data_IF_071414417966
#
_entry.id   IF_071414417966
#
_cell.length_a   1.000
_cell.length_b   1.000
_cell.length_c   1.000
_cell.angle_alpha   90.00
_cell.angle_beta   90.00
_cell.angle_gamma   90.00
#
_symmetry.space_group_name_H-M   'P 1'
#
loop_
_entity.id
_entity.type
_entity.pdbx_description
1 polymer ?
#
# COMPACT_ATOMS: atom_id res chain seq x y z
N UNK A 1 -6.31 -38.92 -3.30
CA UNK A 1 -6.23 -37.57 -3.29
C UNK A 1 -5.71 -36.70 -2.31
N UNK A 2 -3.90 -37.14 -2.43
CA UNK A 2 -3.27 -36.67 -1.97
C UNK A 2 -2.25 -35.60 -3.05
N UNK A 3 -2.47 -35.71 -4.04
CA UNK A 3 -1.52 -34.86 -5.62
C UNK A 3 -1.91 -33.58 -5.84
N UNK A 4 -3.26 -33.77 -5.42
CA UNK A 4 -3.70 -32.32 -5.82
C UNK A 4 -3.58 -31.10 -4.68
N UNK A 5 -3.07 -31.20 -3.26
CA UNK A 5 -2.70 -30.52 -2.45
C UNK A 5 -1.18 -30.25 -2.60
N UNK A 6 -0.66 -30.86 -3.46
CA UNK A 6 1.20 -30.45 -3.45
C UNK A 6 1.11 -29.52 -5.38
N UNK A 7 0.90 -29.82 -5.69
CA UNK A 7 0.57 -28.91 -7.09
C UNK A 7 0.29 -27.12 -6.54
N UNK A 8 -0.55 -27.09 -5.54
CA UNK A 8 -1.39 -25.38 -5.30
C UNK A 8 0.01 -24.88 -4.66
N UNK A 9 0.70 -25.66 -3.45
CA UNK A 9 1.36 -25.36 -2.96
C UNK A 9 2.95 -24.88 -3.47
N UNK A 10 3.27 -25.57 -4.91
CA UNK A 10 4.45 -24.96 -5.75
C UNK A 10 4.05 -23.78 -6.37
N UNK A 11 2.80 -23.66 -7.23
CA UNK A 11 2.59 -22.99 -8.02
C UNK A 11 2.62 -21.33 -6.60
N UNK A 12 2.00 -21.48 -5.82
CA UNK A 12 1.97 -20.23 -4.93
C UNK A 12 3.65 -20.26 -4.60
N UNK A 13 4.68 -21.16 -3.96
CA UNK A 13 5.66 -20.66 -3.84
C UNK A 13 6.35 -19.62 -5.28
N UNK A 14 6.24 -20.58 -6.40
CA UNK A 14 6.68 -19.76 -7.28
C UNK A 14 6.52 -18.93 -7.82
N UNK A 15 5.15 -18.23 -7.93
CA UNK A 15 4.48 -16.77 -7.58
C UNK A 15 5.14 -15.93 -6.58
N UNK A 16 5.09 -16.39 -5.06
CA UNK A 16 5.97 -16.05 -4.08
C UNK A 16 7.56 -15.24 -4.57
N UNK A 17 8.16 -16.19 -4.68
CA UNK A 17 8.89 -16.22 -5.31
C UNK A 17 9.23 -15.25 -6.92
N UNK A 18 8.91 -15.15 -7.69
CA UNK A 18 8.65 -14.11 -8.36
C UNK A 18 8.05 -12.96 -8.23
N UNK A 19 7.26 -12.59 -7.55
CA UNK A 19 7.23 -11.41 -6.64
C UNK A 19 8.55 -10.72 -5.83
N UNK A 20 8.80 -11.57 -4.82
CA UNK A 20 9.78 -10.82 -4.30
C UNK A 20 11.07 -10.69 -5.19
N UNK A 21 11.40 -11.67 -5.88
CA UNK A 21 12.47 -10.92 -7.36
C UNK A 21 12.18 -9.32 -7.79
N UNK A 22 10.78 -9.89 -7.88
CA UNK A 22 10.67 -8.32 -9.07
C UNK A 22 10.41 -7.01 -8.10
N UNK A 23 10.39 -7.45 -6.56
CA UNK A 23 10.44 -6.38 -5.74
C UNK A 23 11.81 -5.72 -5.94
N UNK A 24 12.81 -6.76 -5.44
CA UNK A 24 13.91 -6.34 -5.05
C UNK A 24 14.81 -5.61 -6.36
N UNK A 25 14.15 -6.17 -7.77
CA UNK A 25 14.87 -5.83 -8.95
C UNK A 25 13.84 -4.27 -9.02
N UNK A 26 13.32 -3.72 -8.50
CA UNK A 26 12.14 -2.71 -8.68
C UNK A 26 13.03 -1.92 -7.43
N UNK A 27 13.40 -2.09 -5.99
CA UNK A 27 13.67 -1.63 -5.05
C UNK A 27 15.30 -0.53 -5.67
N UNK A 28 16.23 -1.00 -6.83
CA UNK A 28 17.08 -0.01 -6.49
C UNK A 28 16.87 1.35 -7.12
N UNK A 29 15.58 1.00 -7.97
CA UNK A 29 15.15 2.23 -8.77
C UNK A 29 14.71 3.18 -8.02
N UNK A 30 14.03 2.95 -6.98
CA UNK A 30 13.46 4.12 -5.84
C UNK A 30 14.31 4.10 -4.91
N UNK A 31 15.71 3.37 -4.21
CA UNK A 31 16.06 4.23 -3.32
C UNK A 31 17.35 3.97 -4.29
N UNK A 32 18.15 4.84 -4.81
CA UNK A 32 19.16 5.18 -5.64
C UNK A 32 20.29 5.22 -4.46
N UNK A 33 21.51 4.76 -4.80
CA UNK A 33 22.61 4.73 -4.01
C UNK A 33 23.44 5.83 -3.53
N UNK A 34 23.56 7.04 -4.18
CA UNK A 34 23.80 8.43 -4.59
C UNK A 34 22.88 9.80 -4.59
N UNK A 35 21.80 9.53 -4.73
CA UNK A 35 21.13 10.95 -4.81
C UNK A 35 20.59 11.10 -3.04
N UNK A 36 20.70 11.81 -2.49
CA UNK A 36 20.14 12.27 -0.94
C UNK A 36 19.07 13.29 -1.30
N UNK A 37 18.64 13.61 -2.19
CA UNK A 37 17.19 14.71 -1.87
C UNK A 37 15.98 13.15 -2.17
N UNK A 38 16.56 12.84 -3.31
CA UNK A 38 15.91 11.41 -3.35
C UNK A 38 15.19 10.35 -2.08
N UNK A 39 16.33 9.86 -1.35
CA UNK A 39 16.17 9.32 -0.41
C UNK A 39 15.20 10.13 0.68
N UNK A 40 15.92 11.04 1.00
CA UNK A 40 15.01 12.52 1.98
C UNK A 40 13.44 12.38 1.55
N UNK A 41 12.93 12.32 0.20
CA UNK A 41 11.95 12.43 -0.15
C UNK A 41 10.77 11.32 0.11
N UNK A 42 11.55 10.09 -0.27
CA UNK A 42 11.44 8.60 0.43
C UNK A 42 10.69 8.66 2.06
N UNK A 43 11.60 9.16 2.45
CA UNK A 43 11.88 9.21 4.17
C UNK A 43 10.77 10.11 4.45
N UNK A 44 10.28 10.92 3.51
CA UNK A 44 9.30 11.85 4.26
C UNK A 44 7.89 11.83 4.03
N UNK A 45 7.96 10.83 2.83
CA UNK A 45 6.97 10.08 2.46
C UNK A 45 6.32 9.12 3.73
N UNK A 46 7.22 8.27 3.66
CA UNK A 46 7.32 7.26 4.99
C UNK A 46 6.81 7.46 6.00
N UNK A 47 7.31 9.13 6.31
CA UNK A 47 6.79 9.75 7.66
C UNK A 47 5.28 10.34 7.60
N UNK A 48 4.81 10.75 6.16
CA UNK A 48 3.79 11.28 5.84
C UNK A 48 2.74 10.04 6.07
N UNK A 49 2.87 8.94 5.72
CA UNK A 49 1.86 7.82 5.89
C UNK A 49 2.20 7.25 7.23
N UNK A 50 3.15 7.58 7.56
CA UNK A 50 2.96 6.30 9.35
C UNK A 50 2.16 7.58 10.05
N UNK A 51 2.12 8.91 9.74
CA UNK A 51 1.31 10.26 10.84
C UNK A 51 -0.02 9.91 9.80
N UNK A 52 -0.30 9.60 8.47
CA UNK A 52 -1.89 9.73 8.47
C UNK A 52 -2.51 8.21 8.78
N UNK A 53 -1.57 7.19 9.13
CA UNK A 53 -2.19 6.16 10.12
C UNK A 53 -2.40 6.32 11.20
N UNK A 54 -1.48 7.20 11.48
CA UNK A 54 -1.68 7.24 13.18
C UNK A 54 -3.14 8.01 13.79
N UNK A 55 -2.87 8.95 12.75
CA UNK A 55 -4.52 9.96 12.99
C UNK A 55 -5.48 9.37 12.27
N UNK A 56 -5.74 8.64 11.39
CA UNK A 56 -6.96 7.64 10.98
C UNK A 56 -6.93 6.74 12.60
N UNK A 57 -6.60 6.32 12.93
CA UNK A 57 -6.80 5.50 14.20
C UNK A 57 -6.65 6.11 15.31
N UNK A 58 -6.37 7.26 15.44
CA UNK A 58 -6.66 8.22 16.85
C UNK A 58 -7.85 8.69 16.76
N UNK A 59 -8.73 9.06 15.67
CA UNK A 59 -9.17 9.56 15.42
C UNK A 59 -10.93 9.10 15.93
N UNK A 60 -11.03 8.12 15.72
CA UNK A 60 -12.05 7.00 16.50
C UNK A 60 -11.88 6.78 18.30
N UNK A 61 -10.56 6.67 18.41
CA UNK A 61 -10.38 6.85 19.89
C UNK A 61 -10.71 8.08 20.44
N UNK A 62 -10.02 9.34 20.20
CA UNK A 62 -10.84 10.48 20.49
C UNK A 62 -12.32 10.73 20.42
N UNK A 63 -12.75 10.13 19.64
CA UNK A 63 -13.85 10.58 19.53
C UNK A 63 -15.37 9.36 20.44
N UNK A 64 -14.73 8.13 20.97
CA UNK A 64 -14.60 7.45 21.79
C UNK A 64 -14.92 8.52 23.28
N UNK A 65 -13.50 8.51 23.61
CA UNK A 65 -13.85 9.35 24.63
C UNK A 65 -14.47 10.63 24.95
N UNK A 66 -14.23 11.59 23.98
CA UNK A 66 -15.19 12.67 23.74
C UNK A 66 -16.50 12.25 23.82
N UNK A 67 -17.30 11.34 23.41
CA UNK A 67 -18.79 10.86 23.30
C UNK A 67 -19.05 10.41 25.00
N UNK A 68 -18.16 9.86 25.35
CA UNK A 68 -18.07 8.79 27.07
C UNK A 68 -18.21 9.94 27.79
N UNK A 69 -17.29 11.40 27.80
CA UNK A 69 -17.27 12.41 28.41
C UNK A 69 -18.88 13.17 28.18
N UNK A 70 -19.28 13.12 26.82
CA UNK A 70 -20.44 14.23 26.84
C UNK A 70 -21.44 12.99 27.09
N UNK A 71 -21.59 12.13 27.28
CA UNK A 71 -23.17 11.15 28.03
C UNK A 71 -22.83 11.05 29.80
N UNK A 72 -22.08 11.87 30.00
CA UNK A 72 -21.89 12.19 31.66
C UNK A 72 -22.42 13.05 31.72
N UNK A 73 -22.39 14.28 31.28
CA UNK A 73 -22.11 15.44 31.38
C UNK A 73 -24.24 16.52 31.19
N UNK A 74 -25.14 15.22 30.32
CA UNK A 74 -26.11 15.32 30.17
C UNK A 74 -26.45 16.78 28.97
N UNK A 75 -27.73 17.15 28.93
CA UNK A 75 -28.20 17.75 27.24
C UNK A 75 -27.63 19.18 27.20
N UNK A 76 -27.46 19.50 28.41
CA UNK A 76 -26.77 21.34 28.41
C UNK A 76 -25.85 21.35 27.58
N UNK A 77 -24.52 20.80 27.81
CA UNK A 77 -23.62 20.78 26.83
C UNK A 77 -23.13 19.94 25.85
N UNK A 78 -24.33 19.02 25.76
CA UNK A 78 -24.90 18.47 24.74
C UNK A 78 -24.46 19.00 23.17
N UNK A 79 -25.35 19.97 23.07
CA UNK A 79 -25.20 20.69 21.23
C UNK A 79 -23.77 21.37 21.27
N UNK A 80 -22.95 22.00 22.29
CA UNK A 80 -21.63 22.70 22.29
C UNK A 80 -20.80 21.08 21.94
N UNK A 81 -20.94 20.00 22.97
CA UNK A 81 -19.91 19.09 22.51
C UNK A 81 -20.18 18.08 21.13
N UNK A 82 -21.27 18.11 21.00
CA UNK A 82 -21.99 17.36 19.63
C UNK A 82 -20.97 18.10 18.14
N UNK A 83 -21.40 19.58 18.54
CA UNK A 83 -20.19 20.20 17.46
C UNK A 83 -18.94 20.41 17.82
N UNK A 84 -18.43 20.46 18.77
CA UNK A 84 -17.22 19.93 18.93
C UNK A 84 -16.67 18.90 18.30
N UNK A 85 -16.96 17.96 18.79
CA UNK A 85 -17.33 16.59 18.10
C UNK A 85 -16.84 16.22 16.68
N UNK A 86 -18.01 17.18 16.41
CA UNK A 86 -18.22 17.18 14.34
C UNK A 86 -16.72 17.57 14.05
N UNK A 87 -16.84 18.90 14.59
CA UNK A 87 -15.24 19.83 14.05
C UNK A 87 -14.29 19.12 14.04
N UNK A 88 -13.87 18.72 15.26
CA UNK A 88 -12.40 17.50 15.40
C UNK A 88 -12.49 16.75 14.99
N UNK A 89 -13.50 15.52 14.80
CA UNK A 89 -13.86 14.45 13.61
C UNK A 89 -13.05 15.26 11.66
N UNK A 90 -14.21 16.25 11.83
CA UNK A 90 -13.62 16.76 10.39
C UNK A 90 -12.26 17.37 10.29
N UNK A 91 -11.73 17.77 10.81
CA UNK A 91 -10.16 18.03 11.31
C UNK A 91 -9.27 17.17 10.89
N UNK A 92 -9.85 16.19 11.77
CA UNK A 92 -8.58 14.73 11.75
C UNK A 92 -9.25 13.93 10.54
N UNK A 93 -9.57 14.09 9.92
CA UNK A 93 -10.41 13.35 8.44
C UNK A 93 -9.61 14.08 7.46
N UNK A 94 -9.85 15.51 7.61
CA UNK A 94 -9.11 16.54 6.34
C UNK A 94 -7.25 16.05 6.95
N UNK A 95 -7.03 16.21 7.83
CA UNK A 95 -5.38 15.83 8.70
C UNK A 95 -4.93 14.49 8.38
N UNK A 96 -5.63 13.38 8.23
CA UNK A 96 -5.32 11.78 7.44
C UNK A 96 -5.28 12.35 5.68
N UNK A 97 -6.22 12.70 5.53
CA UNK A 97 -6.30 12.89 3.54
C UNK A 97 -5.32 13.99 3.25
N UNK A 98 -4.75 14.92 4.33
CA UNK A 98 -3.76 15.76 3.65
C UNK A 98 -2.53 15.51 3.72
N UNK A 99 -1.96 14.56 5.06
CA UNK A 99 -1.07 13.99 5.22
C UNK A 99 -0.82 12.21 3.98
N UNK A 100 -1.80 11.58 3.65
CA UNK A 100 -2.43 10.71 2.14
C UNK A 100 -1.91 11.63 0.81
N UNK A 101 -1.97 12.64 0.49
CA UNK A 101 -1.92 13.75 -0.60
C UNK A 101 -0.43 14.09 -0.39
N UNK A 102 -0.21 14.10 0.85
CA UNK A 102 1.39 14.87 1.01
C UNK A 102 2.29 13.36 0.63
N UNK A 103 1.82 12.50 1.09
CA UNK A 103 3.15 11.48 0.81
C UNK A 103 3.05 10.88 -0.75
N UNK A 104 1.95 11.10 -1.40
CA UNK A 104 1.59 10.69 -2.76
C UNK A 104 2.35 11.73 -3.56
N UNK A 105 2.02 12.84 -3.18
CA UNK A 105 2.33 14.24 -4.10
C UNK A 105 4.47 13.80 -3.46
N UNK A 106 4.73 13.98 -2.45
CA UNK A 106 6.27 13.49 -1.96
C UNK A 106 6.70 12.24 -3.06
N UNK A 107 6.18 11.23 -3.12
CA UNK A 107 6.48 10.07 -4.02
C UNK A 107 6.55 10.00 -5.56
N UNK A 108 5.50 10.78 -6.10
CA UNK A 108 5.38 11.25 -7.57
C UNK A 108 6.52 11.33 -8.42
N UNK A 109 7.41 12.61 -7.42
CA UNK A 109 9.02 12.47 -8.02
C UNK A 109 9.44 11.06 -8.36
N UNK A 110 9.53 10.62 -7.05
CA UNK A 110 11.00 9.25 -7.07
C UNK A 110 10.22 8.45 -7.98
N UNK A 111 9.07 7.95 -8.40
CA UNK A 111 7.74 7.09 -8.52
C UNK A 111 8.60 7.34 -10.52
N UNK A 112 8.00 8.66 -10.93
CA UNK A 112 8.07 9.20 -12.21
C UNK A 112 9.81 8.81 -12.75
N UNK A 113 10.48 9.70 -11.71
CA UNK A 113 11.95 9.07 -12.27
C UNK A 113 12.64 7.70 -12.17
N UNK A 114 12.17 6.79 -11.46
CA UNK A 114 12.57 5.46 -11.61
C UNK A 114 11.89 4.83 -13.02
N UNK A 115 10.46 5.50 -13.05
CA UNK A 115 10.57 4.65 -14.30
C UNK A 115 10.90 5.47 -15.51
N UNK A 116 11.00 6.59 -15.45
CA UNK A 116 12.57 7.20 -16.60
C UNK A 116 13.48 6.53 -16.99
N UNK A 117 14.02 6.26 -15.49
CA UNK A 117 15.00 4.84 -15.86
C UNK A 117 15.27 4.02 -16.65
N UNK A 118 14.19 3.52 -15.57
CA UNK A 118 13.88 2.29 -16.03
C UNK A 118 13.05 2.12 -17.50
N UNK A 119 12.62 2.86 -18.40
CA UNK A 119 12.13 3.01 -19.74
C UNK A 119 13.79 3.33 -20.49
N UNK A 120 14.38 4.80 -20.29
CA UNK A 120 15.63 4.08 -20.49
C UNK A 120 16.98 3.30 -20.75
N UNK A 121 16.94 2.28 -19.71
CA UNK A 121 18.14 1.23 -19.55
C UNK A 121 17.13 0.27 -20.65
N UNK A 122 15.62 -0.14 -20.44
CA UNK A 122 14.90 -1.23 -21.71
C UNK A 122 15.19 -0.65 -22.55
N UNK A 123 15.19 0.72 -23.18
CA UNK A 123 15.25 1.04 -24.25
C UNK A 123 16.92 1.04 -25.36
N UNK A 124 17.78 1.44 -23.97
CA UNK A 124 19.10 1.18 -24.72
C UNK A 124 19.43 -0.49 -24.29
N UNK A 125 19.12 -0.79 -23.72
CA UNK A 125 19.39 -2.37 -23.86
C UNK A 125 18.95 -3.17 -25.62
N UNK A 126 17.34 -2.17 -25.77
CA UNK A 126 17.01 -3.00 -26.86
C UNK A 126 17.88 -1.94 -28.35
N UNK A 127 18.36 -1.19 -28.35
CA UNK A 127 19.48 -0.82 -29.14
C UNK A 127 20.81 -1.42 -29.63
N UNK A 128 20.87 -2.27 -28.25
CA UNK A 128 22.25 -2.72 -28.10
C UNK A 128 21.83 -4.11 -29.13
N UNK A 129 20.69 -5.36 -29.11
CA UNK A 129 20.45 -6.51 -29.87
C UNK A 129 20.35 -5.74 -31.39
N UNK A 130 21.13 -7.62 -32.01
CA UNK A 130 21.82 -7.70 -33.13
C UNK A 130 20.33 -7.18 -34.18
N UNK A 131 20.87 -6.96 -35.04
CA UNK A 131 20.05 -6.31 -36.31
C UNK A 131 19.07 -7.57 -36.73
N UNK A 132 19.36 -8.70 -36.43
CA UNK A 132 18.80 -10.09 -36.32
C UNK A 132 17.42 -9.98 -35.42
N UNK A 133 17.51 -9.65 -34.48
CA UNK A 133 16.56 -9.17 -33.76
C UNK A 133 15.55 -8.08 -33.94
N UNK A 134 16.20 -6.93 -34.73
CA UNK A 134 15.61 -5.90 -35.21
C UNK A 134 14.19 -5.80 -36.38
N UNK A 135 14.84 -6.81 -37.26
CA UNK A 135 14.02 -7.26 -38.75
C UNK A 135 13.37 -8.43 -38.48
N UNK A 136 12.97 -9.38 -37.25
CA UNK A 136 11.92 -10.06 -36.91
C UNK A 136 11.09 -9.78 -36.34
N UNK A 137 11.16 -8.48 -35.22
CA UNK A 137 10.50 -7.80 -34.67
C UNK A 137 9.53 -6.69 -34.88
N UNK A 138 8.12 -6.47 -34.82
CA UNK A 138 7.32 -5.33 -35.36
C UNK A 138 7.88 -4.29 -34.23
N UNK A 139 8.40 -3.06 -34.78
CA UNK A 139 8.64 -2.43 -33.93
C UNK A 139 7.65 -1.47 -32.88
N UNK A 140 6.54 -1.46 -33.22
CA UNK A 140 5.63 -0.94 -33.13
C UNK A 140 4.80 -1.58 -31.96
N UNK A 141 5.12 -3.40 -31.93
CA UNK A 141 4.94 -4.51 -31.11
C UNK A 141 5.87 -3.86 -30.16
N UNK A 142 6.89 -3.86 -30.56
CA UNK A 142 8.20 -3.54 -29.42
C UNK A 142 7.73 -2.67 -28.33
N UNK A 143 7.54 -1.40 -28.46
CA UNK A 143 7.23 -0.02 -28.06
C UNK A 143 5.90 -0.32 -27.07
N UNK A 144 5.27 -1.12 -27.77
CA UNK A 144 3.72 -1.16 -26.60
C UNK A 144 4.17 -1.86 -25.47
N UNK A 145 4.90 -3.27 -25.66
CA UNK A 145 5.43 -4.09 -25.13
C UNK A 145 6.33 -3.38 -23.52
N UNK A 146 7.31 -2.88 -24.10
CA UNK A 146 8.17 -1.82 -23.42
C UNK A 146 6.89 -0.53 -22.07
N UNK A 147 6.06 -0.18 -23.08
CA UNK A 147 5.13 0.96 -22.12
C UNK A 147 4.04 0.23 -21.65
N UNK A 148 4.07 -1.06 -21.74
CA UNK A 148 3.05 -1.89 -20.67
C UNK A 148 3.92 -2.59 -20.04
N UNK A 149 4.85 -2.67 -20.01
CA UNK A 149 6.13 -3.59 -19.15
C UNK A 149 6.39 -2.50 -17.93
N UNK A 150 6.55 -1.07 -18.06
CA UNK A 150 6.96 0.01 -17.36
C UNK A 150 5.93 0.37 -16.92
N UNK A 151 4.66 0.55 -17.28
CA UNK A 151 3.28 0.48 -16.41
C UNK A 151 3.30 -0.12 -15.95
N UNK A 152 3.24 -1.77 -15.96
CA UNK A 152 3.31 -3.01 -15.13
C UNK A 152 3.94 -2.50 -13.93
N UNK A 153 5.58 -2.22 -13.97
CA UNK A 153 6.11 -1.85 -12.91
C UNK A 153 5.69 -0.98 -12.13
N UNK A 154 5.33 0.23 -12.89
CA UNK A 154 4.76 1.12 -12.05
C UNK A 154 3.46 1.33 -11.12
N UNK A 155 3.13 0.24 -11.30
CA UNK A 155 1.43 -0.47 -10.83
C UNK A 155 2.08 -1.04 -9.64
N UNK A 156 2.86 -2.05 -10.01
CA UNK A 156 3.25 -3.14 -8.74
C UNK A 156 3.72 -2.02 -7.68
N UNK A 157 5.08 -1.19 -8.35
CA UNK A 157 5.57 -0.57 -7.03
C UNK A 157 4.69 0.07 -6.36
N UNK A 158 3.72 1.30 -6.81
CA UNK A 158 2.71 1.75 -6.23
C UNK A 158 1.89 0.92 -5.44
N UNK A 159 1.59 0.16 -5.68
CA UNK A 159 0.41 -0.78 -5.06
C UNK A 159 1.10 -1.44 -4.07
N UNK A 160 2.18 -2.30 -3.73
CA UNK A 160 2.80 -2.60 -2.79
C UNK A 160 2.97 -1.57 -1.86
N UNK A 161 3.91 -0.61 -2.07
CA UNK A 161 4.25 0.70 -1.40
C UNK A 161 2.90 1.96 -1.18
N UNK A 162 2.06 1.72 -1.35
CA UNK A 162 0.82 2.44 -0.93
C UNK A 162 -0.66 2.09 -0.76
N UNK A 163 -0.42 0.69 -1.26
CA UNK A 163 -1.99 -0.09 -1.03
C UNK A 163 -1.48 -0.76 0.21
N UNK A 164 -0.86 -2.41 -0.38
CA UNK A 164 -0.12 -3.52 0.71
C UNK A 164 0.31 -2.72 1.97
N UNK A 165 1.29 -1.90 1.71
CA UNK A 165 1.94 -1.44 3.02
C UNK A 165 1.31 -0.57 4.14
N UNK A 166 1.04 0.36 3.67
CA UNK A 166 -0.15 1.10 4.77
C UNK A 166 -1.51 0.43 5.33
N UNK A 167 -1.35 -0.38 4.36
CA UNK A 167 -3.20 -1.30 5.13
C UNK A 167 -2.58 -2.51 5.81
N UNK A 168 -1.13 -3.48 5.70
CA UNK A 168 -0.93 -3.87 6.68
C UNK A 168 -0.41 -3.73 8.04
N UNK A 169 0.69 -2.02 7.62
CA UNK A 169 0.16 -1.44 8.99
C UNK A 169 -0.95 -1.10 10.11
N UNK A 170 -1.89 -0.54 9.05
CA UNK A 170 -2.87 0.01 9.88
C UNK A 170 -4.10 -1.17 10.55
N UNK A 171 -3.55 -2.52 10.12
CA UNK A 171 -4.35 -3.54 10.70
C UNK A 171 -3.48 -3.91 12.00
N UNK A 172 -1.95 -3.82 11.49
CA UNK A 172 -0.64 -3.80 12.83
C UNK A 172 -1.56 -2.56 14.04
N UNK A 173 -1.84 -1.61 13.34
CA UNK A 173 -1.68 -0.50 14.23
C UNK A 173 -3.33 -0.67 15.43
N UNK A 174 -4.52 -1.00 14.24
CA UNK A 174 -5.72 -1.44 15.11
C UNK A 174 -5.87 -2.93 16.16
N UNK A 175 -4.69 -3.66 15.73
CA UNK A 175 -4.94 -4.62 16.38
C UNK A 175 -3.80 -4.40 17.94
N UNK A 176 -3.42 -3.76 17.69
CA UNK A 176 -2.30 -2.88 18.83
C UNK A 176 -3.65 -2.58 19.70
N UNK A 177 -4.23 -1.50 18.84
CA UNK A 177 -4.59 -0.22 20.00
C UNK A 177 -5.77 -0.94 20.31
N UNK A 178 -6.60 -1.78 19.87
CA UNK A 178 -7.70 -2.97 20.47
C UNK A 178 -7.21 -3.82 21.75
N UNK A 179 -6.04 -4.44 21.31
CA UNK A 179 -5.74 -5.25 22.26
C UNK A 179 -5.06 -3.98 23.86
N UNK A 180 -4.82 -3.59 23.68
CA UNK A 180 -4.39 -2.83 24.62
C UNK A 180 -5.62 -2.06 25.41
N UNK A 181 -6.53 -1.82 24.53
CA UNK A 181 -7.98 -0.77 25.29
C UNK A 181 -8.68 -2.00 25.50
N UNK A 182 -8.54 -3.33 25.43
CA UNK A 182 -9.79 -3.77 25.80
C UNK A 182 -8.97 -5.07 26.61
N UNK A 183 -7.94 -5.46 26.83
CA UNK A 183 -6.76 -6.41 27.31
C UNK A 183 -7.20 -7.67 26.98
N UNK A 184 -8.49 -7.77 25.91
CA UNK A 184 -8.80 -9.13 25.31
C UNK A 184 -8.28 -9.79 24.19
N UNK A 185 -7.43 -10.98 24.37
CA UNK A 185 -7.16 -11.27 23.02
C UNK A 185 -7.97 -12.14 22.09
N UNK A 186 -9.25 -12.00 22.20
CA UNK A 186 -10.23 -12.65 21.55
C UNK A 186 -10.85 -11.45 20.53
N UNK A 187 -10.81 -10.62 20.52
CA UNK A 187 -11.17 -9.58 19.34
C UNK A 187 -9.98 -9.21 18.69
N UNK A 188 -8.47 -9.57 18.82
CA UNK A 188 -7.67 -9.28 17.63
C UNK A 188 -7.72 -10.44 17.17
N UNK A 189 -8.00 -11.56 17.75
CA UNK A 189 -8.55 -13.14 17.00
C UNK A 189 -9.82 -13.45 15.78
N UNK A 190 -11.00 -12.29 16.35
CA UNK A 190 -11.77 -11.90 15.31
C UNK A 190 -11.23 -11.36 13.92
N UNK A 191 -10.59 -10.56 14.38
CA UNK A 191 -9.73 -9.61 13.33
C UNK A 191 -9.24 -10.80 12.23
N UNK A 192 -7.84 -10.93 12.95
CA UNK A 192 -7.31 -12.13 12.15
C UNK A 192 -8.22 -13.37 11.35
N UNK A 193 -9.23 -13.99 11.74
CA UNK A 193 -10.05 -15.04 11.37
C UNK A 193 -10.54 -14.26 10.07
N UNK A 194 -11.33 -13.56 10.13
CA UNK A 194 -11.87 -11.72 9.37
C UNK A 194 -11.39 -12.16 7.95
N UNK A 195 -9.84 -11.22 8.24
CA UNK A 195 -8.34 -11.13 7.45
C UNK A 195 -8.39 -12.66 6.48
N UNK A 196 -8.57 -13.78 7.01
CA UNK A 196 -7.74 -14.96 6.44
C UNK A 196 -8.57 -15.50 5.58
N UNK A 197 -10.20 -15.29 5.91
CA UNK A 197 -11.73 -15.30 5.46
C UNK A 197 -11.84 -14.73 4.47
N UNK A 198 -11.60 -13.05 4.49
CA UNK A 198 -11.29 -12.60 3.34
C UNK A 198 -10.86 -12.71 1.83
N UNK A 199 -9.39 -12.88 2.60
CA UNK A 199 -8.04 -13.35 1.31
C UNK A 199 -8.45 -14.94 0.66
N UNK A 200 -9.26 -15.85 1.73
CA UNK A 200 -8.88 -16.63 0.94
C UNK A 200 -10.47 -16.86 -0.22
N UNK A 201 -11.53 -15.98 0.61
CA UNK A 201 -12.99 -16.08 -0.51
C UNK A 201 -12.19 -15.64 -1.59
N UNK A 202 -11.76 -14.05 -1.49
CA UNK A 202 -11.04 -13.21 -2.76
C UNK A 202 -10.47 -14.37 -3.54
N UNK A 203 -9.34 -15.44 -3.78
CA UNK A 203 -8.58 -15.73 -4.48
C UNK A 203 -9.53 -17.00 -5.03
N UNK A 204 -10.56 -17.43 -4.10
CA UNK A 204 -11.53 -19.14 -4.63
C UNK A 204 -12.23 -18.33 -5.46
N UNK A 205 -13.22 -17.36 -5.26
CA UNK A 205 -13.61 -16.50 -6.41
C UNK A 205 -13.21 -15.69 -7.64
N UNK A 206 -11.76 -15.32 -7.69
CA UNK A 206 -11.05 -15.08 -8.72
C UNK A 206 -10.49 -15.82 -9.81
N UNK A 207 -10.43 -17.04 -8.80
CA UNK A 207 -9.56 -18.29 -9.28
C UNK A 207 -10.54 -18.86 -10.26
N UNK A 208 -12.12 -18.84 -9.60
CA UNK A 208 -13.27 -19.75 -10.33
C UNK A 208 -13.14 -18.96 -11.32
N UNK A 209 -12.59 -17.58 -11.87
CA UNK A 209 -13.06 -16.93 -13.00
C UNK A 209 -11.76 -17.50 -13.97
N UNK A 210 -11.00 -17.78 -13.79
CA UNK A 210 -9.73 -17.75 -15.05
C UNK A 210 -9.71 -19.24 -14.78
#
# INVERSE_FOLDING_TARGET
MSDKKQSGNSGQKSEKQAAWNTTKRVAPFVWPAGDFDLRARVVLAMLALVGSKFIAILAPILQAWAVDDLAEAGVSDFVLGAVGLTIAYGIARIATNGFQQLRDALFAKVAQRALRRLALETFEHIHKLSMRYHITRKTGGLSRIIERGVKGVEFLLRYLVFSTGPLILELVFISAAIFWKLQDWRYVGIIFITIVFYVWFTFAITEWRV
#
